data_IF_463861882026
#
_entry.id   IF_463861882026
#
_cell.length_a   1.000
_cell.length_b   1.000
_cell.length_c   1.000
_cell.angle_alpha   90.00
_cell.angle_beta   90.00
_cell.angle_gamma   90.00
#
_symmetry.space_group_name_H-M   'P 1'
#
loop_
_entity.id
_entity.type
_entity.pdbx_description
1 polymer ?
#
# COMPACT_ATOMS: atom_id res chain seq x y z
N UNK A 1 -10.09 21.92 -16.12
CA UNK A 1 -9.54 20.81 -16.86
C UNK A 1 -7.95 20.59 -16.21
N UNK A 2 -8.18 18.98 -15.48
CA UNK A 2 -7.67 18.53 -14.88
C UNK A 2 -6.48 17.44 -15.45
N UNK A 3 -5.39 17.70 -15.43
CA UNK A 3 -4.42 17.03 -16.52
C UNK A 3 -4.20 15.41 -15.77
N UNK A 4 -5.31 14.79 -16.01
CA UNK A 4 -5.38 13.55 -15.32
C UNK A 4 -3.57 12.67 -16.19
N UNK A 5 -2.75 13.67 -16.76
CA UNK A 5 -1.55 12.28 -17.34
C UNK A 5 -0.84 12.23 -16.26
N UNK A 6 -0.67 13.67 -15.62
CA UNK A 6 0.03 14.01 -14.25
C UNK A 6 -0.63 13.88 -12.66
N UNK A 7 -1.86 12.80 -13.11
CA UNK A 7 -2.25 12.36 -11.73
C UNK A 7 -1.39 11.37 -11.09
N UNK A 8 -0.68 12.00 -9.78
CA UNK A 8 -0.02 10.63 -9.25
C UNK A 8 -1.11 9.51 -8.21
N UNK A 9 -2.09 9.45 -8.44
CA UNK A 9 -2.85 8.27 -8.15
C UNK A 9 -2.93 7.37 -9.25
N UNK A 10 -3.36 7.91 -10.29
CA UNK A 10 -3.42 7.11 -11.89
C UNK A 10 -1.90 6.51 -12.00
N UNK A 11 -1.07 7.30 -11.42
CA UNK A 11 0.25 6.43 -11.74
C UNK A 11 1.14 5.87 -10.98
N UNK A 12 0.45 5.75 -9.46
CA UNK A 12 1.11 4.89 -8.82
C UNK A 12 0.06 3.41 -8.92
N UNK A 13 -1.28 3.85 -9.24
CA UNK A 13 -2.01 2.84 -9.72
C UNK A 13 -1.78 1.79 -10.34
N UNK A 14 -0.88 2.32 -11.44
CA UNK A 14 -0.41 1.76 -13.04
C UNK A 14 0.62 1.13 -12.37
N UNK A 15 1.60 1.72 -11.66
CA UNK A 15 3.08 0.78 -10.88
C UNK A 15 2.20 0.06 -10.69
N UNK A 16 1.84 0.01 -9.61
CA UNK A 16 0.94 -1.05 -8.79
C UNK A 16 0.83 -2.34 -9.60
N UNK A 17 -0.38 -2.10 -10.70
CA UNK A 17 -0.37 -3.25 -11.76
C UNK A 17 0.84 -3.90 -11.96
N UNK A 18 1.72 -3.19 -12.47
CA UNK A 18 3.33 -3.76 -12.93
C UNK A 18 3.81 -4.70 -11.77
N UNK A 19 4.08 -3.87 -10.93
CA UNK A 19 4.87 -4.72 -9.48
C UNK A 19 3.90 -5.73 -9.14
N UNK A 20 2.70 -5.77 -9.06
CA UNK A 20 1.83 -7.42 -9.08
C UNK A 20 2.03 -8.12 -9.96
N UNK A 21 2.19 -8.19 -11.71
CA UNK A 21 2.78 -8.63 -12.66
C UNK A 21 3.65 -9.55 -11.99
N UNK A 22 4.43 -8.62 -12.44
CA UNK A 22 6.14 -8.84 -11.89
C UNK A 22 6.35 -9.96 -10.51
N UNK A 23 5.39 -9.14 -9.29
CA UNK A 23 5.54 -10.42 -8.59
C UNK A 23 4.87 -11.66 -8.49
N UNK A 24 3.94 -12.32 -9.07
CA UNK A 24 3.12 -12.92 -9.38
C UNK A 24 3.88 -13.71 -10.56
N UNK A 25 4.07 -13.32 -11.50
CA UNK A 25 5.35 -13.43 -12.43
C UNK A 25 6.31 -14.88 -11.37
N UNK A 26 7.16 -14.12 -10.88
CA UNK A 26 8.37 -14.44 -10.05
C UNK A 26 8.38 -15.84 -8.63
N UNK A 27 7.41 -15.19 -8.04
CA UNK A 27 7.04 -15.72 -6.81
C UNK A 27 6.71 -17.76 -6.95
N UNK A 28 6.93 -18.23 -5.92
CA UNK A 28 6.66 -19.48 -6.08
C UNK A 28 5.50 -19.89 -5.00
N UNK A 29 4.93 -19.39 -5.32
CA UNK A 29 3.28 -19.32 -4.98
C UNK A 29 2.85 -21.17 -4.86
N UNK A 30 2.45 -21.21 -3.60
CA UNK A 30 2.16 -22.99 -3.59
C UNK A 30 0.46 -23.22 -3.23
N UNK A 31 0.29 -24.21 -3.43
CA UNK A 31 -1.31 -24.43 -3.09
C UNK A 31 -2.15 -24.37 -4.36
N UNK A 32 -3.55 -24.15 -4.13
CA UNK A 32 -4.24 -24.05 -4.66
C UNK A 32 -4.84 -22.91 -5.38
N UNK A 33 -4.60 -22.17 -6.26
CA UNK A 33 -4.89 -20.35 -6.85
C UNK A 33 -5.23 -20.40 -8.36
N UNK A 34 -5.85 -19.42 -8.71
CA UNK A 34 -5.59 -19.77 -10.55
C UNK A 34 -5.07 -18.10 -10.83
N UNK A 35 -3.83 -18.63 -10.75
CA UNK A 35 -2.58 -17.76 -11.23
C UNK A 35 -2.97 -17.03 -12.95
N UNK A 36 -4.06 -17.70 -14.11
CA UNK A 36 -3.79 -17.33 -14.84
C UNK A 36 -5.00 -16.49 -14.82
N UNK A 37 -6.13 -16.64 -14.08
CA UNK A 37 -7.11 -15.56 -13.57
C UNK A 37 -6.86 -14.77 -13.18
N UNK A 38 -5.98 -14.78 -11.91
CA UNK A 38 -5.13 -13.35 -11.26
C UNK A 38 -4.61 -12.34 -12.29
N UNK A 39 -3.46 -12.93 -13.20
CA UNK A 39 -2.70 -12.11 -14.27
C UNK A 39 -3.55 -11.25 -15.22
N UNK A 40 -4.41 -12.20 -15.79
CA UNK A 40 -5.81 -12.12 -16.57
C UNK A 40 -6.53 -10.21 -15.85
N UNK A 41 -7.05 -10.50 -15.22
CA UNK A 41 -7.84 -9.71 -14.48
C UNK A 41 -6.60 -8.46 -13.96
N UNK A 42 -5.65 -8.51 -14.02
CA UNK A 42 -4.70 -7.15 -13.35
C UNK A 42 -4.38 -6.55 -14.89
N UNK A 43 -4.00 -7.27 -16.22
CA UNK A 43 -3.77 -7.16 -17.29
C UNK A 43 -4.91 -5.88 -17.62
N UNK A 44 -5.98 -6.33 -17.69
CA UNK A 44 -7.28 -5.64 -17.40
C UNK A 44 -7.49 -3.97 -16.83
N UNK A 45 -6.54 -4.20 -15.91
CA UNK A 45 -6.65 -2.85 -15.14
C UNK A 45 -5.72 -1.74 -15.80
N UNK A 46 -4.84 -2.48 -16.44
CA UNK A 46 -4.03 -1.32 -16.98
C UNK A 46 -4.90 -0.96 -18.15
N UNK A 47 -5.90 -1.26 -18.90
CA UNK A 47 -6.40 -0.82 -20.35
C UNK A 47 -7.63 0.08 -19.07
N UNK A 48 -8.30 -0.35 -17.87
CA UNK A 48 -8.55 0.91 -17.44
C UNK A 48 -8.06 2.29 -16.40
N UNK A 49 -6.93 1.98 -16.23
CA UNK A 49 -6.11 3.08 -16.21
C UNK A 49 -5.86 4.00 -17.14
N UNK A 50 -5.16 3.60 -18.08
CA UNK A 50 -5.10 3.91 -19.13
C UNK A 50 -6.27 5.13 -20.10
N UNK A 51 -7.40 4.18 -19.85
CA UNK A 51 -8.79 5.27 -19.89
C UNK A 51 -8.96 6.41 -19.19
N UNK A 52 -8.76 6.14 -17.97
CA UNK A 52 -8.73 7.58 -16.98
C UNK A 52 -7.84 8.46 -17.41
N UNK A 53 -6.59 8.19 -17.47
CA UNK A 53 -4.92 8.93 -18.08
C UNK A 53 -5.23 9.69 -19.13
N UNK A 54 -6.40 9.42 -20.03
CA UNK A 54 -6.39 10.19 -21.56
C UNK A 54 -7.61 10.64 -20.95
N UNK A 55 -8.25 10.88 -20.00
CA UNK A 55 -10.03 11.51 -20.42
C UNK A 55 -9.84 12.70 -19.74
N UNK A 56 -8.81 13.34 -19.36
CA UNK A 56 -9.02 14.88 -18.91
C UNK A 56 -10.04 15.01 -17.92
N UNK A 57 -10.87 14.38 -17.15
CA UNK A 57 -11.82 14.57 -16.38
C UNK A 57 -11.64 14.81 -14.82
N UNK A 58 -11.87 15.98 -15.11
CA UNK A 58 -12.14 16.01 -12.99
C UNK A 58 -12.19 15.45 -12.13
N UNK A 59 -11.56 15.01 -11.05
CA UNK A 59 -11.81 14.22 -9.85
C UNK A 59 -13.52 13.83 -9.83
N UNK A 60 -14.23 14.59 -9.67
CA UNK A 60 -15.66 14.67 -9.10
C UNK A 60 -16.19 13.71 -10.41
N UNK A 61 -15.90 13.75 -11.61
CA UNK A 61 -16.07 13.16 -12.94
C UNK A 61 -15.95 11.74 -12.69
N UNK A 62 -14.34 11.72 -12.68
CA UNK A 62 -13.32 10.58 -12.90
C UNK A 62 -14.27 9.71 -11.95
N UNK A 63 -14.33 9.43 -10.75
CA UNK A 63 -15.39 8.80 -9.40
C UNK A 63 -16.01 8.25 -10.33
N UNK A 64 -16.93 8.44 -11.17
CA UNK A 64 -18.42 8.08 -11.74
C UNK A 64 -18.53 7.35 -13.02
N UNK A 65 -17.32 7.04 -13.44
CA UNK A 65 -16.73 6.30 -14.60
C UNK A 65 -17.00 5.25 -14.35
N UNK A 66 -17.17 4.13 -15.35
CA UNK A 66 -17.57 3.01 -14.97
C UNK A 66 -16.02 1.87 -14.64
N UNK A 67 -15.02 2.58 -15.37
CA UNK A 67 -14.02 2.28 -15.24
C UNK A 67 -13.23 2.32 -14.01
N UNK A 68 -13.27 3.17 -13.16
CA UNK A 68 -13.89 2.82 -11.50
C UNK A 68 -13.99 1.68 -10.57
N UNK A 69 -15.51 1.09 -10.72
CA UNK A 69 -15.77 0.11 -10.20
C UNK A 69 -15.56 -0.76 -11.20
N UNK A 70 -14.91 -0.96 -12.31
CA UNK A 70 -14.19 -2.33 -13.51
C UNK A 70 -13.13 -2.76 -12.35
N UNK A 71 -11.89 -1.77 -12.17
CA UNK A 71 -10.92 -1.78 -11.16
C UNK A 71 -11.15 -2.22 -9.84
N UNK A 72 -12.38 -2.23 -9.00
CA UNK A 72 -13.10 -2.59 -8.10
C UNK A 72 -13.01 -4.05 -7.74
N UNK A 73 -13.81 -4.29 -9.03
CA UNK A 73 -14.76 -5.69 -9.39
C UNK A 73 -13.24 -6.41 -9.67
N UNK A 74 -12.26 -6.30 -10.54
CA UNK A 74 -11.31 -6.86 -11.24
C UNK A 74 -10.22 -7.25 -9.64
N UNK A 75 -10.18 -6.59 -8.97
CA UNK A 75 -9.71 -6.54 -7.52
C UNK A 75 -10.06 -7.55 -6.72
N UNK A 76 -11.28 -8.05 -7.31
CA UNK A 76 -12.02 -8.63 -5.75
C UNK A 76 -11.94 -10.01 -6.55
N UNK A 77 -12.00 -10.05 -8.03
CA UNK A 77 -11.57 -10.99 -8.87
C UNK A 77 -10.18 -11.63 -8.82
N UNK A 78 -9.31 -10.98 -8.75
CA UNK A 78 -7.78 -11.27 -8.09
C UNK A 78 -7.91 -12.04 -6.48
N UNK A 79 -8.61 -11.17 -5.37
CA UNK A 79 -8.42 -11.70 -4.22
C UNK A 79 -9.44 -13.22 -4.20
N UNK A 80 -10.44 -13.38 -5.09
CA UNK A 80 -10.68 -14.72 -5.48
C UNK A 80 -10.00 -15.60 -6.08
N UNK A 81 -9.72 -14.91 -7.30
CA UNK A 81 -8.54 -16.10 -7.78
C UNK A 81 -7.25 -16.35 -6.74
N UNK A 82 -6.56 -15.66 -6.07
CA UNK A 82 -5.64 -16.16 -4.84
C UNK A 82 -6.23 -16.73 -3.74
N UNK A 83 -7.16 -17.24 -3.47
CA UNK A 83 -7.84 -17.95 -2.73
C UNK A 83 -8.82 -17.45 -1.69
N UNK A 84 -9.31 -16.24 -1.63
CA UNK A 84 -10.25 -15.70 -0.99
C UNK A 84 -9.60 -14.56 0.00
N UNK A 85 -10.26 -14.38 0.63
CA UNK A 85 -10.05 -13.37 1.34
C UNK A 85 -9.09 -13.95 2.77
N UNK A 86 -8.48 -15.34 2.71
CA UNK A 86 -7.74 -15.87 3.92
C UNK A 86 -6.87 -16.05 3.17
N UNK A 87 -6.19 -15.82 1.63
CA UNK A 87 -5.37 -16.08 0.56
C UNK A 87 -3.95 -15.85 1.15
N UNK A 88 -3.18 -14.95 1.55
CA UNK A 88 -2.42 -14.73 2.37
C UNK A 88 -1.84 -15.59 3.66
N UNK A 89 -2.93 -16.29 4.36
CA UNK A 89 -2.65 -17.09 5.29
C UNK A 89 -2.10 -18.47 4.66
N UNK A 90 -3.16 -18.79 3.76
CA UNK A 90 -2.77 -19.76 2.82
C UNK A 90 -1.63 -20.03 2.36
N UNK A 91 -1.28 -19.09 1.23
CA UNK A 91 0.60 -19.34 0.87
C UNK A 91 1.65 -19.72 1.88
N UNK A 92 1.54 -18.71 3.43
CA UNK A 92 2.43 -19.13 4.11
C UNK A 92 2.39 -20.25 5.15
N UNK A 93 0.99 -20.68 5.13
CA UNK A 93 1.21 -22.03 5.96
C UNK A 93 1.85 -22.92 5.04
N UNK A 94 1.84 -23.32 3.64
CA UNK A 94 2.43 -24.37 2.47
C UNK A 94 3.80 -23.24 2.16
N UNK A 95 4.26 -22.54 3.04
CA UNK A 95 5.92 -21.96 2.61
C UNK A 95 6.79 -22.55 3.86
N UNK A 96 7.80 -23.17 3.56
CA UNK A 96 8.85 -23.63 4.30
C UNK A 96 9.57 -22.45 4.92
N UNK A 97 10.59 -22.97 5.79
CA UNK A 97 11.10 -21.51 7.04
C UNK A 97 12.18 -20.73 6.08
N UNK A 98 12.39 -21.15 5.11
CA UNK A 98 13.59 -20.47 4.29
C UNK A 98 12.87 -19.62 3.33
N UNK A 99 11.89 -20.19 2.46
CA UNK A 99 10.95 -19.23 1.38
C UNK A 99 10.10 -17.94 1.83
N UNK A 100 9.38 -18.55 3.40
CA UNK A 100 8.60 -17.26 4.14
C UNK A 100 8.99 -15.99 4.35
N UNK A 101 10.26 -15.58 4.26
CA UNK A 101 11.18 -14.29 4.14
C UNK A 101 10.46 -13.54 2.90
N UNK A 102 10.85 -14.25 1.87
CA UNK A 102 10.89 -14.36 0.36
C UNK A 102 9.08 -13.54 -0.26
N UNK A 103 7.88 -14.88 0.69
CA UNK A 103 7.42 -15.40 0.36
C UNK A 103 6.01 -13.74 1.18
N UNK A 104 6.66 -13.77 2.09
CA UNK A 104 6.47 -12.23 3.03
C UNK A 104 6.50 -11.45 2.55
N UNK A 105 8.24 -10.91 1.23
CA UNK A 105 7.77 -9.09 0.75
C UNK A 105 6.91 -9.97 -0.42
N UNK A 106 6.76 -10.64 -1.27
CA UNK A 106 5.57 -10.87 -2.01
C UNK A 106 4.63 -11.17 -1.58
N UNK A 107 3.68 -11.24 -0.71
CA UNK A 107 2.41 -10.94 -0.24
C UNK A 107 2.14 -9.79 -0.10
N UNK A 108 3.25 -8.97 0.81
CA UNK A 108 2.99 -7.49 1.13
C UNK A 108 2.50 -6.34 -0.07
N UNK A 109 3.85 -7.41 -1.15
CA UNK A 109 3.44 -6.32 -2.41
C UNK A 109 2.33 -6.39 -2.70
N UNK A 110 1.66 -7.81 -2.91
CA UNK A 110 0.51 -7.98 -3.34
C UNK A 110 -0.84 -6.97 -2.97
N UNK A 111 -0.61 -6.85 -1.28
CA UNK A 111 -1.53 -6.21 -1.01
C UNK A 111 -1.56 -4.90 -0.31
N UNK A 112 -0.38 -4.48 -0.78
CA UNK A 112 0.14 -2.68 -1.15
C UNK A 112 -0.47 -2.84 -2.68
N UNK A 113 -0.90 -3.52 -3.78
CA UNK A 113 -1.09 -2.98 -4.90
C UNK A 113 -2.87 -3.34 -4.92
N UNK A 114 -3.45 -4.37 -3.74
CA UNK A 114 -5.04 -4.61 -4.09
C UNK A 114 -5.54 -3.08 -3.01
N UNK A 115 -4.70 -3.13 -2.01
CA UNK A 115 -5.02 -1.73 -1.74
C UNK A 115 -4.57 -0.46 -2.45
N UNK A 116 -3.94 -0.17 -2.92
CA UNK A 116 -3.97 1.05 -4.04
C UNK A 116 -4.94 1.07 -4.71
N UNK A 117 -5.55 -0.40 -5.80
CA UNK A 117 -6.64 -0.05 -6.49
C UNK A 117 -8.03 0.57 -5.43
N UNK A 118 -8.28 -0.72 -4.95
CA UNK A 118 -9.46 -0.73 -3.94
C UNK A 118 -9.59 0.68 -3.18
N UNK A 119 -8.28 1.56 -3.19
CA UNK A 119 -8.56 2.92 -2.20
C UNK A 119 -8.35 3.82 -3.10
N UNK A 120 -8.63 3.97 -4.90
CA UNK A 120 -8.12 4.74 -5.31
C UNK A 120 -9.41 5.91 -5.76
N UNK A 121 -10.47 5.47 -6.21
CA UNK A 121 -11.72 5.88 -5.53
C UNK A 121 -11.69 6.77 -4.57
N UNK A 122 -11.43 6.25 -2.95
CA UNK A 122 -11.11 7.22 -2.40
C UNK A 122 -10.44 8.33 -2.23
N UNK A 123 -9.08 8.13 -2.84
CA UNK A 123 -8.34 9.27 -3.08
C UNK A 123 -8.68 10.14 -4.67
N UNK A 124 -9.33 9.90 -5.23
CA UNK A 124 -9.93 10.90 -6.44
C UNK A 124 -10.30 11.63 -5.94
N UNK A 125 -11.49 11.40 -4.76
CA UNK A 125 -12.89 11.67 -4.00
C UNK A 125 -12.21 12.51 -2.93
N UNK A 126 -10.48 13.06 -2.63
CA UNK A 126 -10.05 14.06 -2.01
C UNK A 126 -10.11 15.51 -3.30
N UNK A 127 -10.07 15.43 -4.00
CA UNK A 127 -10.78 16.59 -5.36
C UNK A 127 -8.97 16.99 -6.25
N UNK A 128 -9.24 18.29 -6.71
CA UNK A 128 -7.82 18.58 -7.34
C UNK A 128 -6.42 18.79 -5.88
N UNK A 129 -5.71 17.88 -6.20
CA UNK A 129 -4.70 17.74 -5.43
C UNK A 129 -3.43 16.95 -6.48
N UNK A 130 -2.51 17.76 -6.30
CA UNK A 130 -1.79 17.48 -6.79
C UNK A 130 -0.23 17.37 -6.19
N UNK A 131 -0.05 15.94 -5.75
CA UNK A 131 0.18 15.79 -4.37
C UNK A 131 1.22 14.76 -4.37
N UNK A 132 2.24 14.25 -4.39
CA UNK A 132 2.72 12.57 -4.77
C UNK A 132 2.24 11.54 -3.37
N UNK A 133 2.15 12.29 -2.30
CA UNK A 133 1.49 11.50 -1.48
C UNK A 133 0.22 11.19 -1.31
N UNK A 134 -0.87 11.63 -2.48
CA UNK A 134 -2.13 11.66 -2.53
C UNK A 134 -2.25 9.95 -3.29
N UNK A 135 -0.93 9.68 -3.88
CA UNK A 135 -1.02 8.48 -4.98
C UNK A 135 -1.18 7.09 -3.60
N UNK A 136 -0.71 7.17 -2.19
CA UNK A 136 -1.06 6.36 -1.49
C UNK A 136 -2.03 6.24 -0.49
N UNK A 137 -2.45 5.69 0.31
CA UNK A 137 -3.39 5.73 1.78
C UNK A 137 -2.52 6.41 2.57
N UNK A 138 -2.84 7.10 3.52
CA UNK A 138 -2.11 7.89 5.23
C UNK A 138 -3.37 7.03 5.70
N UNK A 139 -2.82 6.02 6.76
CA UNK A 139 -3.83 5.98 8.16
C UNK A 139 -3.54 6.49 8.93
N UNK A 140 -4.35 6.67 10.01
CA UNK A 140 -4.23 6.88 11.50
C UNK A 140 -4.02 5.80 12.04
N UNK A 141 -3.15 5.07 12.54
CA UNK A 141 -2.42 3.57 13.06
C UNK A 141 -2.24 3.83 14.72
N UNK A 142 -2.57 2.66 15.71
CA UNK A 142 -2.20 2.30 16.98
C UNK A 142 -0.86 1.07 16.78
N UNK A 143 -0.15 2.29 17.78
CA UNK A 143 1.04 1.09 17.94
C UNK A 143 1.17 -0.20 18.84
N UNK A 144 0.50 -1.60 18.35
CA UNK A 144 -0.20 -2.62 18.97
C UNK A 144 1.48 -3.36 20.19
N UNK A 145 2.73 -3.43 19.21
CA UNK A 145 4.12 -3.71 19.81
C UNK A 145 5.09 -3.07 19.31
N UNK A 146 5.92 -3.30 20.15
CA UNK A 146 7.99 -2.32 19.82
C UNK A 146 8.29 -3.42 19.91
N UNK A 147 9.54 -3.68 18.73
CA UNK A 147 10.99 -5.07 18.85
C UNK A 147 12.12 -4.38 18.36
N UNK A 148 13.24 -4.40 18.80
CA UNK A 148 14.35 -4.42 18.01
C UNK A 148 14.80 -5.37 17.17
N UNK A 149 14.87 -4.75 15.87
CA UNK A 149 15.37 -5.41 14.72
C UNK A 149 16.52 -6.34 14.76
N UNK A 150 16.32 -7.51 14.73
CA UNK A 150 17.45 -8.33 15.17
C UNK A 150 18.88 -8.29 14.58
N UNK A 151 18.74 -7.76 13.18
CA UNK A 151 19.77 -7.70 12.81
C UNK A 151 20.73 -5.99 12.35
N UNK A 152 20.06 -5.23 13.23
CA UNK A 152 20.43 -3.71 13.28
C UNK A 152 20.16 -2.82 14.12
N UNK A 153 20.73 -2.43 15.11
CA UNK A 153 20.68 -1.80 16.21
C UNK A 153 19.73 -0.12 16.35
N UNK A 154 20.09 0.05 15.10
CA UNK A 154 19.39 1.58 15.11
C UNK A 154 17.67 1.41 13.86
N UNK A 155 16.95 0.31 14.39
CA UNK A 155 15.37 0.03 14.09
C UNK A 155 15.09 -0.05 14.81
N UNK A 156 13.40 -0.50 14.76
CA UNK A 156 12.73 -1.12 15.35
C UNK A 156 11.51 -1.82 14.65
N UNK A 157 11.23 -2.92 15.09
CA UNK A 157 10.10 -3.70 13.98
C UNK A 157 8.79 -3.47 14.95
N UNK A 158 7.61 -2.42 14.63
CA UNK A 158 6.47 -1.85 15.15
C UNK A 158 5.37 -3.09 14.76
N UNK A 159 4.46 -3.26 15.32
CA UNK A 159 3.06 -3.88 14.43
C UNK A 159 2.05 -2.64 14.97
N UNK A 160 1.44 -2.83 13.85
CA UNK A 160 0.52 -1.41 13.92
C UNK A 160 -0.73 -1.72 13.87
N UNK A 161 -1.72 -2.05 14.17
CA UNK A 161 -2.97 -1.48 14.20
C UNK A 161 -3.58 -0.32 13.47
N UNK A 162 -4.44 -0.73 12.08
CA UNK A 162 -4.98 -0.13 11.29
C UNK A 162 -6.62 -0.50 11.24
N UNK A 163 -7.43 -0.35 12.29
CA UNK A 163 -8.22 -1.08 12.76
C UNK A 163 -9.13 -2.39 11.30
N UNK A 164 -8.59 -2.40 10.81
CA UNK A 164 -8.97 -3.60 9.43
C UNK A 164 -8.29 -5.00 9.27
N UNK A 165 -6.70 -4.70 9.47
CA UNK A 165 -5.64 -5.11 9.31
C UNK A 165 -4.61 -4.98 10.78
N UNK A 166 -3.69 -5.73 10.87
CA UNK A 166 -2.41 -5.18 11.69
C UNK A 166 -1.36 -5.14 10.42
N UNK A 167 -0.30 -4.39 10.07
CA UNK A 167 1.00 -3.92 9.76
C UNK A 167 2.15 -4.26 10.33
N UNK A 168 3.16 -4.80 9.60
CA UNK A 168 4.78 -4.07 10.40
C UNK A 168 5.27 -3.36 9.55
N UNK A 169 5.69 -2.30 10.41
CA UNK A 169 6.42 -1.42 10.12
C UNK A 169 7.56 -1.10 10.81
N UNK A 170 8.63 -0.98 9.95
CA UNK A 170 10.08 -0.85 10.79
C UNK A 170 10.47 1.00 10.32
N UNK A 171 11.24 1.22 11.83
CA UNK A 171 11.46 2.91 11.84
C UNK A 171 12.72 2.66 12.51
N UNK A 172 13.42 4.56 11.96
CA UNK A 172 14.72 4.14 12.87
C UNK A 172 14.36 5.40 14.23
N UNK A 173 13.23 5.79 14.54
CA UNK A 173 12.52 6.35 15.73
C UNK A 173 12.93 5.39 16.80
N UNK A 174 13.63 5.53 17.37
CA UNK A 174 13.64 4.63 18.68
C UNK A 174 13.38 4.87 19.68
N UNK A 175 12.41 5.84 19.83
CA UNK A 175 11.44 6.41 21.17
C UNK A 175 9.96 5.74 21.05
N UNK A 176 9.68 5.11 19.39
CA UNK A 176 8.72 5.07 19.69
C UNK A 176 8.05 3.65 20.65
N UNK A 177 6.53 3.83 21.31
CA UNK A 177 6.44 3.21 22.24
C UNK A 177 4.79 2.63 21.66
N UNK A 178 4.68 1.55 22.07
CA UNK A 178 3.16 0.53 22.09
C UNK A 178 2.40 1.82 22.82
N UNK A 179 0.70 1.11 21.98
CA UNK A 179 -0.18 2.59 22.37
C UNK A 179 0.14 3.71 21.66
N UNK A 180 0.96 4.10 20.93
CA UNK A 180 1.90 5.45 20.23
C UNK A 180 0.47 5.30 18.82
N UNK A 181 -0.37 7.03 18.95
CA UNK A 181 -1.42 6.78 17.57
C UNK A 181 -0.48 7.99 17.01
N UNK A 182 -0.36 6.93 15.88
CA UNK A 182 0.61 6.87 14.72
C UNK A 182 -0.19 7.52 13.32
N UNK A 183 0.58 7.92 12.55
CA UNK A 183 0.17 8.45 10.47
C UNK A 183 1.14 7.46 9.89
N UNK A 184 0.15 6.27 9.30
CA UNK A 184 1.37 5.56 8.23
C UNK A 184 0.66 5.37 6.90
N UNK A 185 1.93 5.91 6.22
CA UNK A 185 1.96 5.57 4.47
C UNK A 185 1.96 4.91 4.67
N UNK A 186 0.78 4.05 3.66
CA UNK A 186 0.67 2.66 2.98
C UNK A 186 1.64 2.82 1.48
N UNK A 187 2.93 3.03 1.85
CA UNK A 187 3.83 2.16 0.84
C UNK A 187 4.67 1.20 -0.06
N UNK A 188 4.60 1.10 -0.68
CA UNK A 188 5.05 -0.20 -1.93
C UNK A 188 6.37 -0.55 -0.62
N UNK A 189 6.03 -2.08 -0.27
CA UNK A 189 6.99 -2.63 0.66
C UNK A 189 7.89 -2.74 0.51
N UNK A 190 9.38 -1.93 2.05
CA UNK A 190 10.64 -2.40 1.59
C UNK A 190 10.95 -3.89 2.50
N UNK A 191 12.31 -4.27 2.42
CA UNK A 191 12.94 -5.29 2.89
C UNK A 191 14.02 -4.71 3.90
N UNK A 192 14.34 -4.82 5.61
CA UNK A 192 14.91 -4.07 6.11
C UNK A 192 15.60 -5.56 7.00
N UNK A 193 16.88 -5.99 6.18
CA UNK A 193 17.67 -7.37 6.81
C UNK A 193 16.96 -8.61 7.18
N UNK A 194 15.92 -8.98 6.02
CA UNK A 194 14.71 -10.23 6.76
C UNK A 194 13.45 -9.65 6.91
N UNK A 195 13.13 -8.61 7.66
CA UNK A 195 11.88 -7.82 7.70
C UNK A 195 11.39 -7.10 6.69
N UNK A 196 9.76 -7.38 6.25
CA UNK A 196 9.34 -7.18 5.25
C UNK A 196 8.49 -5.34 6.09
N UNK A 197 9.11 -4.86 5.71
CA UNK A 197 8.10 -3.43 6.02
C UNK A 197 7.20 -3.18 5.14
N UNK A 198 5.65 -2.88 5.66
CA UNK A 198 4.54 -2.74 4.40
C UNK A 198 3.99 -0.97 4.96
N UNK A 199 4.81 -0.30 4.70
CA UNK A 199 4.57 1.29 5.19
C UNK A 199 5.75 1.45 6.02
N UNK A 200 5.46 3.48 6.23
CA UNK A 200 6.29 4.02 6.70
C UNK A 200 5.52 5.52 7.56
N UNK A 201 5.85 5.24 9.00
CA UNK A 201 5.37 5.85 9.76
C UNK A 201 5.73 8.09 9.26
N UNK A 202 4.81 8.48 9.55
CA UNK A 202 4.89 10.09 9.15
C UNK A 202 5.76 10.95 10.16
N UNK A 203 6.58 11.88 9.79
CA UNK A 203 7.60 12.20 10.71
C UNK A 203 8.28 13.28 10.27
N UNK A 204 9.30 14.34 10.96
CA UNK A 204 10.15 15.02 10.19
C UNK A 204 11.40 15.04 11.22
N UNK A 205 12.31 15.43 10.64
CA UNK A 205 13.65 15.30 11.70
C UNK A 205 14.20 14.03 12.23
N UNK A 206 13.57 13.15 11.57
CA UNK A 206 13.86 11.89 12.63
C UNK A 206 13.20 11.49 13.14
N UNK A 207 12.16 12.28 13.79
CA UNK A 207 11.35 11.55 14.76
C UNK A 207 9.76 11.49 13.87
N UNK A 208 9.08 10.11 14.81
CA UNK A 208 7.59 10.11 14.23
C UNK A 208 6.45 10.54 15.09
N UNK A 209 5.64 11.01 14.42
CA UNK A 209 4.60 11.77 14.85
C UNK A 209 3.77 10.70 15.87
N UNK A 210 3.80 11.35 16.78
CA UNK A 210 3.12 10.18 18.21
C UNK A 210 1.82 10.75 18.85
N UNK A 211 1.45 11.69 18.68
CA UNK A 211 0.16 11.80 18.67
C UNK A 211 -0.94 12.57 17.97
N UNK A 212 -0.96 11.43 16.94
CA UNK A 212 -1.67 11.74 15.67
C UNK A 212 -3.71 11.79 16.11
N UNK A 213 -4.11 12.36 15.87
CA UNK A 213 -5.50 12.59 15.75
C UNK A 213 -6.52 12.01 14.47
N UNK A 214 -7.30 11.92 14.67
CA UNK A 214 -8.80 11.06 13.87
C UNK A 214 -8.87 9.45 14.26
N UNK A 215 -9.81 8.69 13.20
CA UNK A 215 -10.22 7.69 14.15
C UNK A 215 -9.21 6.45 13.46
N UNK A 216 -9.17 5.55 14.39
CA UNK A 216 -8.51 4.43 13.63
C UNK A 216 -8.63 4.16 12.34
N UNK A 217 -7.90 3.33 11.49
CA UNK A 217 -7.85 3.12 10.32
C UNK A 217 -7.99 3.97 9.24
N UNK A 218 -8.64 5.21 9.58
CA UNK A 218 -9.38 6.44 9.06
C UNK A 218 -7.80 7.48 8.42
N UNK A 219 -8.01 8.61 7.81
CA UNK A 219 -7.19 9.46 7.32
C UNK A 219 -6.92 9.96 8.74
N UNK A 220 -5.48 10.63 8.74
CA UNK A 220 -5.01 11.35 10.44
C UNK A 220 -5.93 12.55 9.77
N UNK A 221 -5.78 13.45 11.07
CA UNK A 221 -6.47 14.77 10.86
C UNK A 221 -5.06 15.71 11.68
N UNK A 222 -4.53 16.87 11.32
CA UNK A 222 -3.84 17.68 10.96
C UNK A 222 -2.20 17.34 11.19
N UNK A 223 -2.45 16.57 10.10
CA UNK A 223 -0.91 16.07 9.59
C UNK A 223 0.37 17.32 9.24
N UNK A 224 1.37 17.66 9.76
CA UNK A 224 2.17 19.14 9.11
C UNK A 224 2.50 18.82 8.19
N UNK A 225 2.64 19.67 6.99
CA UNK A 225 2.97 19.10 5.72
C UNK A 225 4.40 18.61 5.65
N UNK A 226 5.41 19.03 6.20
CA UNK A 226 6.68 18.78 6.34
C UNK A 226 6.82 17.09 6.68
N UNK A 227 5.80 16.49 7.41
CA UNK A 227 6.02 15.36 8.07
C UNK A 227 5.71 14.34 6.73
N UNK A 228 5.44 15.18 5.32
CA UNK A 228 4.85 14.32 4.41
C UNK A 228 6.10 14.09 3.20
N UNK A 229 7.00 15.08 3.47
CA UNK A 229 8.07 14.64 2.70
C UNK A 229 8.78 13.59 2.29
N UNK A 230 9.31 12.91 3.47
CA UNK A 230 9.75 11.47 3.41
C UNK A 230 8.87 10.72 2.27
N UNK A 231 7.55 10.78 2.35
CA UNK A 231 6.31 9.98 1.87
C UNK A 231 6.43 10.40 0.46
N UNK A 232 6.43 11.51 0.12
CA UNK A 232 6.71 12.18 -1.46
C UNK A 232 8.00 11.66 -2.22
N UNK A 233 8.63 11.46 -1.21
CA UNK A 233 10.24 10.88 -1.97
C UNK A 233 10.50 9.70 -2.08
N UNK A 234 9.45 8.84 -1.82
CA UNK A 234 9.29 7.29 -1.36
C UNK A 234 8.02 6.93 -2.80
N UNK A 235 6.92 8.05 -2.81
CA UNK A 235 5.95 7.95 -4.34
C UNK A 235 6.71 8.33 -5.60
N UNK A 236 7.58 8.94 -5.32
CA UNK A 236 7.64 9.52 -6.65
C UNK A 236 9.59 8.69 -7.34
N UNK A 237 10.20 7.93 -6.17
CA UNK A 237 10.74 6.98 -6.40
C UNK A 237 10.47 5.52 -6.59
N UNK A 238 8.95 5.46 -5.91
CA UNK A 238 8.37 4.59 -6.94
C UNK A 238 8.23 4.51 -8.16
N UNK A 239 7.49 5.69 -8.63
CA UNK A 239 7.01 5.77 -10.26
C UNK A 239 8.13 5.68 -11.11
N UNK A 240 9.87 6.20 -10.57
CA UNK A 240 10.67 5.88 -11.56
C UNK A 240 11.25 4.75 -12.20
#
# INVERSE_FOLDING_TARGET
MWDTSNDYRLLVAEKSVELFLRTVEGANFKGKWNKKQALQAARKMTSEIQTLYYSYLEPAEMIKTPQINLLEDQAMEIVEALGGETWHRQFLELANREEKQKLEESLAKIKFFLNTISGLKGRISLGEVKDPVMGVDIKKGEILSVSKHPQADQLLVCNVNLQERAITVVTNDLEVREANPVAVALLPPEVFMGITSEGMFLGFGGNVLKDVKGDLGKIPQGIPLEALNESRNLVENFLQ
#
